data_IF_310063530980
#
_entry.id   IF_310063530980
#
_cell.length_a   1.000
_cell.length_b   1.000
_cell.length_c   1.000
_cell.angle_alpha   90.00
_cell.angle_beta   90.00
_cell.angle_gamma   90.00
#
_symmetry.space_group_name_H-M   'P 1'
#
loop_
_entity.id
_entity.type
_entity.pdbx_description
1 polymer ?
#
# COMPACT_ATOMS: atom_id res chain seq x y z
N UNK A 1 -10.97 30.33 43.99
CA UNK A 1 -9.96 29.77 45.14
C UNK A 1 -9.64 28.34 45.09
N UNK A 2 -8.59 27.75 44.73
CA UNK A 2 -8.50 26.39 44.55
C UNK A 2 -8.14 25.56 45.53
N UNK A 3 -8.19 25.92 47.03
CA UNK A 3 -8.21 24.72 47.68
C UNK A 3 -9.84 24.38 48.38
N UNK A 4 -10.64 24.80 48.30
CA UNK A 4 -11.92 24.85 48.95
C UNK A 4 -13.06 23.49 48.50
N UNK A 5 -12.48 22.47 47.76
CA UNK A 5 -12.71 21.87 47.00
C UNK A 5 -11.60 20.37 47.50
N UNK A 6 -10.74 20.37 48.35
CA UNK A 6 -9.92 19.55 48.35
C UNK A 6 -10.00 19.23 50.15
N UNK A 7 -10.94 20.20 50.60
CA UNK A 7 -10.52 20.47 52.66
C UNK A 7 -10.48 19.40 52.96
N UNK A 8 -11.88 18.06 52.64
CA UNK A 8 -12.77 16.89 53.30
C UNK A 8 -11.22 15.85 53.42
N UNK A 9 -9.59 16.19 52.42
CA UNK A 9 -8.59 15.06 51.92
C UNK A 9 -7.76 15.95 52.86
N UNK A 10 -7.49 17.10 53.41
CA UNK A 10 -6.83 17.86 53.24
C UNK A 10 -6.26 17.33 55.32
N UNK A 11 -4.83 16.98 55.58
CA UNK A 11 -4.66 16.62 57.03
C UNK A 11 -3.60 17.94 57.12
N UNK A 12 -4.12 19.02 58.01
CA UNK A 12 -2.93 20.03 58.57
C UNK A 12 -2.32 20.06 59.93
N UNK A 13 -1.20 20.26 60.30
CA UNK A 13 -0.70 19.18 61.25
C UNK A 13 0.77 20.79 62.02
N UNK A 14 0.11 21.25 62.98
CA UNK A 14 1.09 22.21 63.65
C UNK A 14 2.27 21.10 64.62
N UNK A 15 2.78 21.01 64.08
CA UNK A 15 4.78 20.56 64.31
C UNK A 15 5.26 21.77 65.58
N UNK A 16 6.13 20.91 66.45
CA UNK A 16 6.21 22.02 67.43
C UNK A 16 5.57 22.18 69.19
N UNK A 17 4.60 21.04 69.26
CA UNK A 17 4.20 21.93 70.36
C UNK A 17 4.39 22.11 71.61
N UNK A 18 5.83 21.05 71.24
CA UNK A 18 6.70 20.91 72.36
C UNK A 18 7.59 22.31 73.22
N UNK A 19 7.39 22.98 72.38
CA UNK A 19 8.19 24.58 71.87
C UNK A 19 7.24 25.93 72.79
N UNK A 20 5.99 25.56 72.62
CA UNK A 20 5.07 26.21 73.13
C UNK A 20 4.23 26.07 74.68
N UNK A 21 4.58 27.13 75.49
CA UNK A 21 4.31 27.04 76.96
C UNK A 21 3.05 27.19 77.22
N UNK A 22 2.77 26.24 78.59
CA UNK A 22 1.32 26.40 78.84
C UNK A 22 0.20 26.50 77.77
N UNK A 23 -0.71 26.54 77.86
CA UNK A 23 -1.90 27.31 76.78
C UNK A 23 -1.65 27.48 75.80
N UNK A 24 -0.68 28.21 75.64
CA UNK A 24 -0.68 28.70 74.29
C UNK A 24 -0.28 27.76 73.07
N UNK A 25 -0.29 26.23 73.01
CA UNK A 25 -1.13 25.26 72.32
C UNK A 25 -2.21 25.53 71.37
N UNK A 26 -3.46 25.52 72.68
CA UNK A 26 -4.47 25.84 72.30
C UNK A 26 -4.66 27.44 71.46
N UNK A 27 -4.17 28.03 71.84
CA UNK A 27 -4.49 29.52 71.21
C UNK A 27 -4.06 30.01 69.86
N UNK A 28 -2.46 29.04 69.45
CA UNK A 28 -2.35 29.04 68.17
C UNK A 28 -2.42 27.98 67.45
N UNK A 29 -3.74 26.79 67.70
CA UNK A 29 -4.50 26.05 66.90
C UNK A 29 -5.49 26.41 66.94
N UNK A 30 -6.06 27.18 67.77
CA UNK A 30 -7.60 27.97 67.74
C UNK A 30 -6.93 29.57 66.70
N UNK A 31 -6.26 30.04 66.58
CA UNK A 31 -5.74 30.56 65.45
C UNK A 31 -5.70 30.56 64.17
N UNK A 32 -4.81 29.47 64.39
CA UNK A 32 -4.72 28.71 62.70
C UNK A 32 -6.11 28.08 61.97
N UNK A 33 -6.75 27.61 62.93
CA UNK A 33 -8.46 27.26 62.66
C UNK A 33 -8.84 28.56 61.85
N UNK A 34 -8.49 30.01 62.40
CA UNK A 34 -9.81 30.97 62.15
C UNK A 34 -8.72 31.69 60.52
N UNK A 35 -7.02 31.39 60.64
CA UNK A 35 -6.55 31.64 59.26
C UNK A 35 -7.36 30.47 58.43
N UNK A 36 -7.55 29.70 58.61
CA UNK A 36 -7.48 28.81 57.36
C UNK A 36 -9.05 28.62 56.70
N UNK A 37 -10.37 29.60 57.88
CA UNK A 37 -11.96 29.11 57.61
C UNK A 37 -11.76 30.75 56.75
N UNK A 38 -10.79 31.96 57.36
CA UNK A 38 -10.45 33.17 56.64
C UNK A 38 -9.81 32.91 55.08
N UNK A 39 -9.35 32.03 55.05
CA UNK A 39 -8.97 31.48 53.57
C UNK A 39 -9.65 30.66 52.49
N UNK A 40 -10.64 30.34 53.35
CA UNK A 40 -11.84 29.11 53.01
C UNK A 40 -11.93 28.04 52.43
N UNK A 41 -11.01 27.35 53.85
CA UNK A 41 -10.78 25.72 54.15
C UNK A 41 -12.33 25.31 55.07
N UNK A 42 -12.87 24.66 54.64
CA UNK A 42 -13.82 23.99 55.45
C UNK A 42 -13.13 23.19 56.68
N UNK A 43 -13.29 23.05 58.12
CA UNK A 43 -12.52 22.89 59.04
C UNK A 43 -13.51 21.89 59.71
N UNK A 44 -13.24 20.47 59.53
CA UNK A 44 -14.30 19.32 60.73
C UNK A 44 -13.64 19.13 62.08
N UNK A 45 -14.76 18.93 62.48
CA UNK A 45 -14.38 18.79 64.28
C UNK A 45 -15.15 17.49 64.29
N UNK A 46 -14.58 16.25 64.97
CA UNK A 46 -15.31 15.26 65.55
C UNK A 46 -16.11 14.43 64.20
N UNK A 47 -15.59 14.41 63.16
CA UNK A 47 -16.67 13.40 62.25
C UNK A 47 -17.62 13.97 61.18
N UNK A 48 -17.07 15.55 61.35
CA UNK A 48 -17.71 16.98 59.94
C UNK A 48 -17.01 16.42 59.10
N UNK A 49 -17.55 16.82 57.74
CA UNK A 49 -16.97 17.41 56.70
C UNK A 49 -16.08 18.56 56.78
N UNK A 50 -14.62 18.26 56.73
CA UNK A 50 -13.36 19.44 56.58
C UNK A 50 -11.94 18.50 56.68
N UNK A 51 -11.07 19.87 56.56
CA UNK A 51 -9.89 19.51 56.87
C UNK A 51 -9.33 19.36 58.22
N UNK A 52 -9.13 18.31 58.84
CA UNK A 52 -8.46 18.02 60.19
C UNK A 52 -7.16 18.56 60.24
N UNK A 53 -7.30 19.60 61.53
CA UNK A 53 -5.93 20.31 62.09
C UNK A 53 -5.44 19.40 63.21
N UNK A 54 -4.39 19.12 63.46
CA UNK A 54 -3.51 18.82 64.55
C UNK A 54 -2.79 19.20 64.76
N UNK A 55 -2.21 19.01 66.77
CA UNK A 55 -1.29 19.64 67.11
C UNK A 55 -0.32 17.97 67.76
N UNK A 56 1.17 18.42 67.07
CA UNK A 56 2.28 17.44 67.26
C UNK A 56 3.18 17.70 67.72
N UNK A 57 3.94 16.66 68.64
CA UNK A 57 5.74 17.14 68.36
C UNK A 57 6.59 15.66 67.68
N UNK A 58 6.50 15.90 66.53
CA UNK A 58 7.83 15.11 65.88
C UNK A 58 9.00 14.76 67.27
N UNK A 59 9.42 15.45 68.24
CA UNK A 59 10.60 15.47 69.25
C UNK A 59 9.91 14.56 70.24
N UNK A 60 8.70 14.59 70.65
CA UNK A 60 8.43 13.76 72.12
C UNK A 60 7.55 12.95 71.63
N UNK A 61 7.35 12.72 70.51
CA UNK A 61 6.45 11.77 69.56
C UNK A 61 4.77 12.39 70.10
N UNK A 62 4.55 12.82 70.72
CA UNK A 62 2.93 13.72 71.39
C UNK A 62 2.27 14.07 69.89
N UNK A 63 1.14 13.67 69.82
CA UNK A 63 -0.10 14.07 68.97
C UNK A 63 0.25 12.66 67.61
N UNK A 64 1.65 12.10 67.43
CA UNK A 64 1.93 11.58 66.51
C UNK A 64 1.18 10.12 65.85
N UNK A 65 0.91 9.63 67.38
CA UNK A 65 -0.34 8.01 67.46
C UNK A 65 -1.45 8.69 66.86
N UNK A 66 -1.97 10.03 66.87
CA UNK A 66 -3.36 10.45 66.84
C UNK A 66 -3.63 10.53 64.95
N UNK A 67 -2.48 11.24 64.68
CA UNK A 67 -2.02 11.21 63.29
C UNK A 67 -2.01 10.00 62.39
N UNK A 68 -1.33 8.90 62.80
CA UNK A 68 -1.32 7.81 62.36
C UNK A 68 -2.60 7.00 62.62
N UNK A 69 -3.23 7.06 63.31
CA UNK A 69 -4.51 5.86 63.20
C UNK A 69 -5.42 7.04 62.53
N UNK A 70 -6.09 8.59 62.51
CA UNK A 70 -6.51 9.05 61.28
C UNK A 70 -5.96 8.84 60.05
N UNK A 71 -4.60 8.73 60.03
CA UNK A 71 -4.25 8.51 58.44
C UNK A 71 -4.60 6.84 58.06
N UNK A 72 -4.20 6.17 59.18
CA UNK A 72 -4.46 4.65 58.81
C UNK A 72 -5.97 3.93 58.56
N UNK A 73 -7.10 5.12 59.12
CA UNK A 73 -8.25 5.05 58.56
C UNK A 73 -8.56 5.51 57.82
N UNK A 74 -8.28 6.62 57.61
CA UNK A 74 -8.31 7.12 55.93
C UNK A 74 -8.24 6.55 54.46
N UNK A 75 -6.59 5.52 54.85
CA UNK A 75 -6.37 4.74 54.00
C UNK A 75 -6.82 3.46 53.86
N UNK A 76 -7.46 3.16 55.01
CA UNK A 76 -8.51 1.77 55.25
C UNK A 76 -9.58 2.10 54.47
N UNK A 77 -10.41 3.23 54.50
CA UNK A 77 -11.34 3.58 53.26
C UNK A 77 -11.22 4.05 52.09
N UNK A 78 -10.57 4.52 51.85
CA UNK A 78 -10.19 4.36 50.89
C UNK A 78 -9.31 3.61 49.18
N UNK A 79 -8.60 2.30 50.27
CA UNK A 79 -8.11 1.48 49.89
C UNK A 79 -9.24 0.29 49.69
N UNK A 80 -10.38 0.75 50.30
CA UNK A 80 -11.30 -0.76 49.87
C UNK A 80 -12.30 -0.27 48.93
N UNK A 81 -12.75 0.77 48.64
CA UNK A 81 -13.55 1.69 47.27
C UNK A 81 -12.44 1.35 46.46
N UNK A 82 -11.46 1.22 46.18
CA UNK A 82 -10.34 1.40 44.96
C UNK A 82 -10.02 0.33 44.75
N UNK A 83 -9.68 -0.99 45.98
CA UNK A 83 -10.23 -2.72 45.94
C UNK A 83 -11.79 -3.03 45.38
N UNK A 84 -12.66 -2.37 45.65
CA UNK A 84 -13.91 -2.73 44.78
C UNK A 84 -14.00 -2.31 43.34
N UNK A 85 -13.59 -1.16 43.27
CA UNK A 85 -13.71 -0.40 41.74
C UNK A 85 -12.67 -1.49 40.83
N UNK A 86 -11.57 -1.80 41.05
CA UNK A 86 -10.75 -2.55 40.64
C UNK A 86 -11.03 -4.31 40.19
N UNK A 87 -12.00 -4.73 41.33
CA UNK A 87 -12.70 -5.93 41.02
C UNK A 87 -13.97 -5.70 39.95
N UNK A 88 -14.78 -4.86 40.21
CA UNK A 88 -15.83 -4.18 39.51
C UNK A 88 -15.25 -4.29 37.50
N UNK A 89 -14.71 -3.57 37.79
CA UNK A 89 -13.22 -3.29 36.34
C UNK A 89 -13.58 -4.89 36.04
N UNK A 90 -12.49 -5.76 36.25
CA UNK A 90 -12.03 -7.00 36.65
C UNK A 90 -13.10 -8.09 36.20
N UNK A 91 -14.36 -8.13 36.43
CA UNK A 91 -15.39 -8.77 36.53
C UNK A 91 -16.41 -8.23 34.84
N UNK A 92 -16.56 -6.66 34.75
CA UNK A 92 -16.94 -5.97 34.26
C UNK A 92 -16.12 -6.84 32.93
N UNK A 93 -14.80 -6.30 32.94
CA UNK A 93 -13.81 -7.27 31.66
C UNK A 93 -14.05 -8.56 31.46
N UNK A 94 -14.17 -9.49 32.57
CA UNK A 94 -14.80 -10.96 32.07
C UNK A 94 -15.71 -10.96 31.79
N UNK A 95 -16.57 -10.50 31.62
CA UNK A 95 -18.17 -10.44 31.02
C UNK A 95 -17.55 -9.91 29.41
N UNK A 96 -17.42 -8.99 29.29
CA UNK A 96 -16.48 -8.39 28.16
C UNK A 96 -15.87 -9.38 27.42
N UNK A 97 -14.99 -10.14 27.78
CA UNK A 97 -14.16 -10.72 27.42
C UNK A 97 -14.70 -12.02 25.67
N UNK A 98 -15.64 -12.93 26.10
CA UNK A 98 -16.54 -13.41 24.68
C UNK A 98 -16.53 -12.63 23.38
N UNK A 99 -17.08 -11.53 23.82
CA UNK A 99 -17.34 -10.30 23.05
C UNK A 99 -16.36 -9.95 22.18
N UNK A 100 -15.08 -9.80 22.76
CA UNK A 100 -13.99 -9.03 21.98
C UNK A 100 -12.62 -10.07 22.12
N UNK A 101 -12.86 -11.46 22.55
CA UNK A 101 -11.90 -12.22 22.09
C UNK A 101 -12.18 -13.50 21.94
N UNK A 102 -12.55 -13.80 20.47
CA UNK A 102 -12.89 -14.87 19.68
C UNK A 102 -11.70 -15.97 19.74
N UNK A 103 -11.32 -17.05 21.06
CA UNK A 103 -10.42 -17.70 20.94
C UNK A 103 -9.73 -18.41 19.74
N UNK A 104 -10.11 -18.03 18.27
CA UNK A 104 -10.20 -18.49 17.43
C UNK A 104 -8.64 -18.08 16.65
N UNK A 105 -7.80 -19.11 15.70
CA UNK A 105 -6.88 -18.17 15.00
C UNK A 105 -7.50 -17.18 14.30
N UNK A 106 -7.32 -15.92 14.21
CA UNK A 106 -7.60 -15.18 13.47
C UNK A 106 -6.26 -14.34 12.80
N UNK A 107 -6.82 -14.48 11.19
CA UNK A 107 -5.12 -13.43 10.36
C UNK A 107 -5.48 -14.02 9.32
N UNK A 108 -4.76 -13.08 8.11
CA UNK A 108 -4.96 -13.14 7.09
C UNK A 108 -4.23 -14.45 6.38
N UNK A 109 -4.58 -15.45 5.67
CA UNK A 109 -4.04 -16.34 5.04
C UNK A 109 -2.81 -16.14 3.95
N UNK A 110 -1.78 -16.14 3.77
CA UNK A 110 -1.14 -16.31 2.40
C UNK A 110 -2.05 -16.50 1.40
N UNK A 111 -3.05 -18.05 1.02
CA UNK A 111 -3.75 -17.75 -0.12
C UNK A 111 -4.70 -16.62 -0.45
N UNK A 112 -5.26 -16.27 0.66
CA UNK A 112 -6.41 -14.61 0.74
C UNK A 112 -5.37 -13.45 -0.28
N UNK A 113 -4.17 -13.49 0.33
CA UNK A 113 -2.76 -12.18 0.19
C UNK A 113 -2.81 -12.48 -1.47
N UNK A 114 -2.37 -13.50 -1.93
CA UNK A 114 -1.85 -13.80 -3.01
C UNK A 114 -3.40 -14.08 -4.50
N UNK A 115 -4.49 -14.38 -3.84
CA UNK A 115 -5.79 -14.28 -4.41
C UNK A 115 -5.71 -12.66 -4.50
N UNK A 116 -5.96 -11.79 -3.48
CA UNK A 116 -6.09 -10.66 -3.76
C UNK A 116 -4.97 -9.49 -4.80
N UNK A 117 -3.71 -10.58 -4.75
CA UNK A 117 -3.34 -9.48 -5.49
C UNK A 117 -3.39 -9.95 -6.73
N UNK A 118 -3.78 -11.41 -6.99
CA UNK A 118 -3.85 -11.72 -8.49
C UNK A 118 -5.08 -11.05 -9.09
N UNK A 119 -6.22 -10.80 -8.22
CA UNK A 119 -7.86 -10.29 -8.67
C UNK A 119 -7.14 -8.66 -9.10
N UNK A 120 -6.38 -8.03 -8.14
CA UNK A 120 -5.55 -6.57 -8.79
C UNK A 120 -4.48 -6.44 -9.90
N UNK A 121 -4.15 -7.52 -10.57
CA UNK A 121 -3.37 -7.78 -11.22
C UNK A 121 -4.06 -7.78 -12.35
N UNK A 122 -5.41 -8.26 -12.49
CA UNK A 122 -6.23 -8.69 -13.85
C UNK A 122 -6.55 -7.57 -13.71
N UNK A 123 -7.45 -6.71 -12.55
CA UNK A 123 -8.07 -5.63 -12.44
C UNK A 123 -7.46 -4.31 -13.03
N UNK A 124 -5.99 -4.46 -13.13
CA UNK A 124 -4.93 -3.20 -14.02
C UNK A 124 -5.38 -3.56 -14.99
N UNK A 125 -5.17 -5.09 -15.66
CA UNK A 125 -5.26 -5.83 -16.96
C UNK A 125 -4.10 -5.81 -16.94
N UNK A 126 -3.06 -6.54 -16.15
CA UNK A 126 -1.44 -6.56 -16.17
C UNK A 126 -1.48 -7.23 -17.48
N UNK A 127 -2.15 -8.60 -17.78
CA UNK A 127 -2.14 -9.71 -18.90
C UNK A 127 -2.56 -8.77 -20.37
N UNK A 128 -3.77 -7.68 -20.16
CA UNK A 128 -3.76 -6.95 -21.29
C UNK A 128 -2.58 -6.44 -21.96
N UNK A 129 -1.71 -5.15 -20.87
CA UNK A 129 -0.81 -4.62 -21.22
C UNK A 129 0.16 -5.26 -21.52
N UNK A 130 0.55 -6.72 -21.20
CA UNK A 130 1.85 -7.58 -21.39
C UNK A 130 1.24 -7.87 -23.05
N UNK A 131 0.43 -7.96 -23.15
CA UNK A 131 -0.20 -8.59 -24.85
C UNK A 131 -0.15 -7.32 -25.90
N UNK A 132 -0.86 -6.36 -25.17
CA UNK A 132 -0.60 -4.66 -25.80
C UNK A 132 1.21 -4.69 -26.09
N UNK A 133 1.89 -4.81 -24.96
CA UNK A 133 3.34 -4.45 -25.24
C UNK A 133 3.91 -5.56 -26.02
N UNK A 134 4.21 -7.14 -26.32
CA UNK A 134 3.87 -7.73 -27.35
C UNK A 134 3.98 -7.44 -28.54
N UNK A 135 2.17 -7.09 -28.83
CA UNK A 135 1.77 -6.51 -29.72
C UNK A 135 2.77 -4.78 -30.89
N UNK A 136 2.90 -4.19 -29.90
CA UNK A 136 3.60 -2.81 -30.22
C UNK A 136 4.81 -3.43 -30.25
N UNK A 137 5.66 -4.18 -29.64
CA UNK A 137 7.14 -4.72 -29.97
C UNK A 137 7.18 -5.54 -31.27
N UNK A 138 6.19 -6.97 -31.80
CA UNK A 138 5.86 -6.74 -33.13
C UNK A 138 5.65 -6.09 -34.65
N UNK A 139 4.85 -5.17 -34.04
CA UNK A 139 4.74 -4.31 -35.20
C UNK A 139 5.83 -3.39 -35.21
N UNK A 140 6.69 -2.85 -34.09
CA UNK A 140 8.21 -2.51 -34.36
C UNK A 140 9.13 -3.08 -34.98
N UNK A 141 8.93 -3.91 -34.84
CA UNK A 141 9.86 -5.21 -35.40
C UNK A 141 9.88 -5.67 -36.67
N UNK A 142 8.41 -5.31 -37.15
CA UNK A 142 7.81 -5.44 -38.70
C UNK A 142 7.64 -3.79 -39.38
N UNK A 143 7.75 -3.07 -38.88
CA UNK A 143 8.47 -1.93 -39.05
C UNK A 143 9.97 -1.87 -39.72
N UNK A 144 10.82 -2.02 -38.66
CA UNK A 144 12.32 -2.55 -38.65
C UNK A 144 12.61 -3.39 -39.88
N UNK A 145 11.89 -4.32 -40.15
CA UNK A 145 12.66 -5.73 -41.28
C UNK A 145 12.22 -5.43 -42.40
N UNK A 146 11.24 -4.25 -42.58
CA UNK A 146 10.62 -3.47 -44.10
C UNK A 146 11.64 -3.23 -45.00
N UNK A 147 11.49 -3.73 -46.19
CA UNK A 147 12.28 -3.83 -47.70
C UNK A 147 12.57 -2.33 -47.48
N UNK A 148 13.70 -1.56 -48.04
CA UNK A 148 13.00 -0.41 -48.57
C UNK A 148 12.41 0.35 -49.72
N UNK A 149 11.88 -0.69 -50.59
CA UNK A 149 10.29 -0.85 -51.33
C UNK A 149 8.95 -0.47 -50.37
N UNK A 150 8.99 -1.42 -49.84
CA UNK A 150 7.52 -1.14 -49.22
C UNK A 150 7.81 -0.06 -48.16
N UNK A 151 8.56 0.42 -47.83
CA UNK A 151 8.66 2.08 -46.98
C UNK A 151 8.47 3.03 -48.13
N UNK A 152 8.80 3.12 -49.70
CA UNK A 152 8.99 3.58 -50.70
C UNK A 152 6.97 3.46 -50.71
N UNK A 153 6.54 2.45 -51.23
CA UNK A 153 4.84 2.09 -51.45
C UNK A 153 4.31 2.75 -50.13
N UNK A 154 4.75 2.66 -48.34
CA UNK A 154 3.55 3.02 -47.31
C UNK A 154 3.84 4.58 -47.94
N UNK A 155 4.90 5.02 -48.20
CA UNK A 155 4.81 6.79 -48.42
C UNK A 155 4.08 7.10 -49.08
N UNK A 156 4.12 6.42 -50.54
CA UNK A 156 3.23 6.64 -51.58
C UNK A 156 1.68 6.80 -50.99
N UNK A 157 1.05 5.55 -50.39
CA UNK A 157 -0.04 5.27 -49.61
C UNK A 157 -0.47 6.26 -48.49
N UNK A 158 0.61 6.37 -47.67
CA UNK A 158 0.31 7.94 -46.85
C UNK A 158 -0.04 9.28 -46.71
N UNK A 159 0.01 9.51 -48.28
CA UNK A 159 -0.37 10.60 -48.90
C UNK A 159 -2.24 11.03 -48.74
N UNK A 160 -2.70 9.78 -48.86
CA UNK A 160 -3.99 9.84 -48.71
C UNK A 160 -5.07 9.12 -47.33
N UNK A 161 -4.65 8.90 -45.99
CA UNK A 161 -5.29 8.32 -44.98
C UNK A 161 -4.87 9.42 -43.90
N UNK A 162 -5.91 10.45 -43.71
CA UNK A 162 -5.57 11.14 -42.46
C UNK A 162 -7.36 10.94 -41.53
N UNK A 163 -7.12 10.52 -40.08
CA UNK A 163 -8.24 10.83 -39.35
C UNK A 163 -9.13 9.31 -39.48
N UNK A 164 -8.78 8.41 -38.67
CA UNK A 164 -10.21 8.15 -38.01
C UNK A 164 -10.05 7.83 -36.29
N UNK A 165 -10.20 9.25 -35.69
CA UNK A 165 -10.50 9.57 -34.13
C UNK A 165 -11.90 9.80 -34.06
N UNK A 166 -12.63 8.30 -33.35
CA UNK A 166 -13.52 9.65 -32.48
C UNK A 166 -14.33 8.42 -31.72
N UNK A 167 -14.04 6.70 -32.28
CA UNK A 167 -14.75 5.90 -31.05
C UNK A 167 -13.79 5.26 -29.58
N UNK A 168 -12.54 5.50 -29.92
CA UNK A 168 -11.28 5.33 -28.42
C UNK A 168 -12.05 5.75 -26.73
N UNK A 169 -13.00 6.90 -27.09
CA UNK A 169 -12.82 7.88 -25.58
C UNK A 169 -13.93 6.65 -24.88
N UNK A 170 -15.13 6.63 -25.47
CA UNK A 170 -16.31 6.02 -25.09
C UNK A 170 -15.74 4.32 -24.03
N UNK A 171 -15.00 3.87 -24.97
CA UNK A 171 -15.06 2.41 -24.60
C UNK A 171 -13.55 2.63 -23.27
N UNK A 172 -12.58 3.55 -23.37
CA UNK A 172 -11.81 3.64 -22.29
C UNK A 172 -12.34 3.77 -21.17
N UNK A 173 -13.66 5.20 -21.14
CA UNK A 173 -14.46 4.82 -19.58
C UNK A 173 -14.84 4.02 -19.50
N UNK A 174 -15.76 2.98 -20.00
CA UNK A 174 -16.45 2.07 -19.54
C UNK A 174 -15.52 0.62 -18.68
N UNK A 175 -14.23 0.44 -19.24
CA UNK A 175 -13.15 -0.33 -19.34
C UNK A 175 -12.66 0.48 -17.81
N UNK A 176 -12.38 1.74 -17.20
CA UNK A 176 -11.44 2.44 -16.73
C UNK A 176 -13.05 2.15 -15.39
N UNK A 177 -14.15 2.27 -15.68
CA UNK A 177 -15.51 2.18 -14.48
C UNK A 177 -15.71 0.42 -13.88
N UNK A 178 -15.27 -0.36 -15.19
CA UNK A 178 -15.29 -2.34 -15.10
C UNK A 178 -14.25 -1.96 -13.96
N UNK A 179 -12.82 -1.55 -14.47
CA UNK A 179 -11.40 -1.99 -13.57
C UNK A 179 -11.76 -1.72 -12.16
N UNK A 180 -12.79 -0.21 -11.89
CA UNK A 180 -12.49 0.53 -10.70
C UNK A 180 -13.63 -0.85 -9.81
N UNK A 181 -14.60 -1.28 -10.41
CA UNK A 181 -15.64 -2.35 -9.64
C UNK A 181 -14.42 -3.20 -9.27
N UNK A 182 -13.86 -3.75 -10.36
CA UNK A 182 -13.51 -5.34 -9.62
C UNK A 182 -12.11 -5.20 -8.50
N UNK A 183 -11.32 -3.63 -8.69
CA UNK A 183 -10.37 -3.14 -7.58
C UNK A 183 -11.63 -3.44 -5.86
N UNK A 184 -12.77 -2.49 -6.00
CA UNK A 184 -13.64 -2.41 -5.10
C UNK A 184 -14.14 -3.68 -4.65
N UNK A 185 -14.36 -4.76 -5.24
CA UNK A 185 -15.09 -6.16 -5.22
C UNK A 185 -13.78 -7.22 -4.38
N UNK A 186 -12.42 -6.98 -5.11
CA UNK A 186 -11.04 -7.08 -4.65
C UNK A 186 -11.43 -6.82 -2.70
N UNK A 187 -11.12 -5.69 -2.62
CA UNK A 187 -10.90 -5.02 -1.40
C UNK A 187 -12.01 -5.87 -0.65
N UNK A 188 -13.31 -5.28 -0.63
CA UNK A 188 -14.68 -6.33 -0.41
C UNK A 188 -13.98 -8.03 0.39
N UNK A 189 -13.81 -8.68 -0.91
CA UNK A 189 -13.16 -10.00 -0.64
C UNK A 189 -12.31 -10.49 0.68
N UNK A 190 -11.22 -9.99 0.12
CA UNK A 190 -10.69 -9.87 1.20
C UNK A 190 -10.80 -9.08 3.10
N UNK A 191 -11.45 -8.30 2.80
CA UNK A 191 -11.94 -7.26 4.21
C UNK A 191 -13.01 -9.25 4.73
N UNK A 192 -13.58 -9.15 3.93
CA UNK A 192 -14.60 -10.26 4.76
C UNK A 192 -13.47 -11.66 4.74
N UNK A 193 -12.53 -12.09 4.27
CA UNK A 193 -11.91 -12.94 4.46
C UNK A 193 -11.13 -12.80 5.93
N UNK A 194 -10.27 -11.03 5.78
CA UNK A 194 -9.60 -11.25 7.00
C UNK A 194 -10.29 -11.17 8.47
N UNK A 195 -11.92 -10.99 8.40
CA UNK A 195 -12.94 -10.17 8.99
C UNK A 195 -13.26 -11.34 9.54
N UNK A 196 -13.31 -12.82 8.80
CA UNK A 196 -13.73 -14.19 9.01
C UNK A 196 -13.62 -14.77 10.23
N UNK A 197 -14.53 -15.16 11.45
CA UNK A 197 -14.10 -15.23 12.66
C UNK A 197 -13.82 -14.18 14.15
N UNK A 198 -13.64 -13.53 13.21
CA UNK A 198 -13.63 -12.20 14.16
C UNK A 198 -14.79 -12.10 15.60
N UNK A 199 -14.92 -10.93 16.13
CA UNK A 199 -15.86 -10.20 17.26
C UNK A 199 -16.22 -9.31 16.03
N UNK A 200 -17.91 -9.08 16.23
CA UNK A 200 -18.34 -8.16 15.33
C UNK A 200 -17.24 -6.19 15.43
N UNK A 201 -16.74 -5.75 16.94
CA UNK A 201 -16.34 -4.79 16.54
C UNK A 201 -14.89 -4.39 16.04
N UNK A 202 -14.27 -5.43 16.27
CA UNK A 202 -12.93 -5.68 15.71
C UNK A 202 -13.07 -6.04 13.93
N UNK A 203 -14.31 -6.90 13.42
CA UNK A 203 -14.50 -7.60 12.20
C UNK A 203 -15.03 -6.13 11.47
N UNK A 204 -15.53 -4.96 12.18
CA UNK A 204 -15.85 -3.80 11.71
C UNK A 204 -14.77 -2.76 11.42
N UNK A 205 -13.62 -2.64 12.77
CA UNK A 205 -12.67 -2.40 12.17
C UNK A 205 -11.59 -2.49 11.14
N UNK A 206 -11.41 -3.92 11.32
CA UNK A 206 -10.55 -4.58 9.79
C UNK A 206 -11.47 -4.23 8.49
N UNK A 207 -12.40 -4.05 8.46
CA UNK A 207 -13.88 -3.48 7.02
C UNK A 207 -13.05 -2.19 7.03
N UNK A 208 -13.40 -1.11 7.79
CA UNK A 208 -12.99 0.25 7.77
C UNK A 208 -11.74 0.48 7.94
N UNK A 209 -10.59 -0.58 8.01
CA UNK A 209 -9.05 0.02 7.48
C UNK A 209 -8.89 -0.64 6.02
N UNK A 210 -10.20 -1.14 5.76
CA UNK A 210 -9.64 -1.87 4.34
C UNK A 210 -10.58 -0.96 3.29
N UNK A 211 -11.54 -0.47 3.60
CA UNK A 211 -12.35 0.42 2.73
C UNK A 211 -11.39 2.32 2.57
N UNK A 212 -10.64 2.47 4.02
CA UNK A 212 -9.82 3.42 3.92
C UNK A 212 -8.14 3.07 3.23
N UNK A 213 -8.01 1.82 3.31
CA UNK A 213 -7.03 1.32 2.28
C UNK A 213 -7.17 1.78 1.09
N UNK A 214 -8.70 1.52 0.30
CA UNK A 214 -9.30 1.48 -1.37
C UNK A 214 -9.67 2.85 -1.11
N UNK A 215 -9.00 3.83 -0.75
CA UNK A 215 -9.71 5.49 -0.57
C UNK A 215 -8.20 5.55 -1.93
N UNK A 216 -8.45 5.80 -3.19
CA UNK A 216 -7.60 6.28 -4.23
C UNK A 216 -6.40 5.04 -4.66
N UNK A 217 -6.87 3.63 -4.48
CA UNK A 217 -6.62 2.80 -4.68
C UNK A 217 -6.64 2.72 -6.29
N UNK A 218 -7.54 2.90 -6.78
CA UNK A 218 -7.88 2.62 -8.52
C UNK A 218 -6.46 3.64 -9.15
N UNK A 219 -7.32 5.03 -8.67
CA UNK A 219 -5.80 5.78 -9.42
C UNK A 219 -4.87 5.90 -8.93
N UNK A 220 -4.31 5.11 -8.08
CA UNK A 220 -3.03 4.74 -7.86
C UNK A 220 -2.51 3.72 -8.67
N UNK A 221 -3.23 2.52 -8.56
CA UNK A 221 -3.01 1.50 -9.76
C UNK A 221 -3.30 2.08 -11.31
N UNK A 222 -4.66 2.86 -11.74
CA UNK A 222 -4.15 3.41 -12.89
C UNK A 222 -2.80 3.96 -13.09
N UNK A 223 -2.23 5.05 -12.23
CA UNK A 223 -0.84 6.07 -12.33
C UNK A 223 0.62 5.26 -12.53
N UNK A 224 0.26 3.79 -11.77
CA UNK A 224 1.11 3.22 -11.85
C UNK A 224 0.91 2.13 -13.12
N UNK A 225 0.18 2.05 -13.59
CA UNK A 225 -0.25 1.52 -15.31
C UNK A 225 0.37 2.19 -16.03
N UNK A 226 -0.04 3.54 -15.95
CA UNK A 226 0.65 4.16 -17.28
C UNK A 226 2.29 4.69 -16.78
N UNK A 227 2.41 4.33 -15.90
CA UNK A 227 3.89 4.32 -15.43
C UNK A 227 4.50 3.01 -16.03
N UNK A 228 3.61 1.78 -15.99
CA UNK A 228 4.88 0.35 -16.40
C UNK A 228 4.78 -0.14 -17.46
N UNK A 229 3.07 0.37 -17.75
CA UNK A 229 2.01 -0.54 -18.73
C UNK A 229 3.28 -0.02 -20.28
N UNK A 230 4.21 1.17 -20.95
CA UNK A 230 5.07 0.97 -21.94
C UNK A 230 6.50 1.40 -21.16
N UNK A 231 7.13 0.90 -21.27
CA UNK A 231 8.45 1.26 -21.19
C UNK A 231 8.96 2.62 -22.13
N UNK A 232 9.30 3.54 -21.85
CA UNK A 232 9.25 4.54 -22.11
C UNK A 232 10.78 4.80 -22.92
N UNK A 233 10.88 4.19 -24.37
CA UNK A 233 11.55 4.43 -24.84
C UNK A 233 11.81 3.17 -26.05
N UNK A 234 12.47 3.58 -27.51
CA UNK A 234 12.97 2.73 -28.71
C UNK A 234 13.19 1.39 -27.70
N UNK A 235 12.46 0.16 -28.40
CA UNK A 235 12.48 -1.17 -27.54
C UNK A 235 14.22 -1.29 -28.32
N UNK A 236 14.74 -2.46 -27.52
CA UNK A 236 16.08 -2.57 -27.82
C UNK A 236 16.39 -3.20 -29.28
N UNK A 237 17.36 -2.52 -29.90
CA UNK A 237 17.29 -2.89 -31.21
C UNK A 237 17.72 -4.06 -31.01
N UNK A 238 17.30 -5.51 -32.21
CA UNK A 238 17.17 -6.56 -31.71
C UNK A 238 18.95 -7.22 -32.34
N UNK A 239 19.85 -8.09 -31.50
CA UNK A 239 21.42 -7.92 -31.74
C UNK A 239 21.23 -8.70 -33.72
N UNK A 240 20.99 -9.50 -33.85
CA UNK A 240 20.49 -9.79 -35.18
C UNK A 240 20.01 -8.91 -36.37
N UNK A 241 19.80 -7.59 -35.85
CA UNK A 241 19.60 -6.60 -36.99
C UNK A 241 20.46 -6.18 -38.14
N UNK A 242 21.77 -6.38 -38.00
CA UNK A 242 22.59 -6.04 -38.38
C UNK A 242 22.98 -7.42 -39.39
N UNK A 243 23.03 -8.71 -39.09
CA UNK A 243 23.12 -9.73 -39.62
C UNK A 243 22.05 -9.82 -40.58
N UNK A 244 20.64 -8.96 -40.75
CA UNK A 244 19.34 -9.17 -41.56
C UNK A 244 19.61 -8.23 -42.68
N UNK A 245 20.29 -6.89 -42.30
CA UNK A 245 20.62 -5.97 -42.68
C UNK A 245 21.89 -6.30 -44.09
N UNK A 246 23.01 -6.91 -43.92
CA UNK A 246 23.73 -7.78 -44.34
C UNK A 246 23.17 -8.52 -45.29
N UNK A 247 22.77 -9.32 -44.88
CA UNK A 247 21.78 -10.82 -45.80
C UNK A 247 20.80 -9.88 -46.98
N UNK A 248 20.79 -8.72 -46.61
CA UNK A 248 19.52 -8.16 -47.65
C UNK A 248 20.78 -7.09 -48.39
N UNK A 249 21.24 -6.31 -48.36
CA UNK A 249 22.67 -6.05 -48.66
C UNK A 249 23.24 -6.43 -49.93
N UNK A 250 23.25 -7.94 -49.12
CA UNK A 250 24.39 -8.59 -50.13
C UNK A 250 23.12 -9.79 -51.73
N UNK A 251 22.01 -9.59 -51.04
CA UNK A 251 21.46 -10.06 -51.90
C UNK A 251 20.42 -8.93 -53.44
N UNK A 252 20.78 -7.76 -52.59
CA UNK A 252 20.33 -6.43 -53.98
C UNK A 252 21.81 -6.69 -53.94
N UNK A 253 22.89 -6.88 -54.07
CA UNK A 253 24.42 -6.36 -54.29
C UNK A 253 23.80 -7.37 -55.38
N UNK A 254 23.64 -9.27 -55.26
CA UNK A 254 23.76 -9.98 -56.25
C UNK A 254 22.57 -10.00 -57.18
N UNK A 255 21.87 -9.20 -56.79
CA UNK A 255 20.26 -8.52 -58.10
C UNK A 255 21.21 -7.84 -59.23
N UNK A 256 21.74 -6.83 -58.73
CA UNK A 256 22.08 -5.70 -59.51
C UNK A 256 23.64 -6.49 -60.61
N UNK A 257 24.43 -7.36 -60.02
CA UNK A 257 25.45 -8.19 -60.16
C UNK A 257 24.65 -8.84 -61.78
N UNK A 258 23.30 -9.77 -60.96
CA UNK A 258 23.27 -10.13 -62.21
C UNK A 258 21.97 -9.82 -63.13
N UNK A 259 21.04 -8.72 -62.93
CA UNK A 259 20.82 -7.87 -63.81
C UNK A 259 21.76 -6.93 -64.74
N UNK A 260 22.85 -6.34 -64.40
CA UNK A 260 23.73 -5.59 -65.23
C UNK A 260 24.61 -7.08 -66.00
N UNK A 261 24.91 -8.01 -65.94
CA UNK A 261 25.55 -9.00 -66.53
C UNK A 261 24.18 -9.70 -67.76
N UNK A 262 22.85 -9.57 -66.97
CA UNK A 262 21.87 -10.11 -68.54
C UNK A 262 21.73 -8.85 -69.45
N UNK A 263 21.95 -7.47 -69.01
CA UNK A 263 21.81 -6.56 -69.74
C UNK A 263 23.21 -6.35 -70.82
N UNK A 264 24.54 -7.00 -69.97
CA UNK A 264 25.51 -7.08 -70.74
C UNK A 264 25.69 -8.23 -71.97
N UNK A 265 24.60 -9.34 -72.28
CA UNK A 265 24.28 -9.90 -72.59
C UNK A 265 23.11 -9.83 -73.95
N UNK A 266 22.31 -8.92 -73.51
CA UNK A 266 21.53 -8.20 -74.42
C UNK A 266 22.47 -7.36 -74.95
N UNK A 267 22.83 -6.58 -74.81
CA UNK A 267 24.34 -5.53 -75.22
C UNK A 267 25.11 -6.50 -76.60
N UNK A 268 25.24 -7.49 -76.37
CA UNK A 268 26.25 -8.44 -77.00
C UNK A 268 27.41 -8.16 -76.48
N UNK A 269 27.73 -7.91 -75.68
CA UNK A 269 29.58 -7.77 -74.67
C UNK A 269 30.17 -8.71 -74.54
N UNK A 270 28.97 -9.67 -74.38
CA UNK A 270 29.11 -11.23 -73.36
C UNK A 270 28.42 -12.38 -73.96
N UNK A 271 29.45 -13.66 -73.91
CA UNK A 271 28.94 -14.88 -74.48
C UNK A 271 27.69 -15.18 -74.37
N UNK A 272 26.89 -15.81 -74.81
CA UNK A 272 25.15 -16.62 -74.60
C UNK A 272 25.57 -17.03 -73.39
N UNK A 273 25.30 -17.07 -72.13
CA UNK A 273 25.05 -18.02 -70.75
C UNK A 273 23.74 -17.81 -70.16
N UNK A 274 22.51 -18.21 -69.92
CA UNK A 274 21.21 -18.26 -69.44
C UNK A 274 21.12 -18.33 -68.58
N UNK A 275 22.02 -19.93 -68.30
CA UNK A 275 21.23 -20.37 -66.80
C UNK A 275 21.91 -20.22 -65.99
N UNK A 276 22.93 -18.96 -65.26
CA UNK A 276 23.99 -18.30 -64.27
C UNK A 276 23.05 -17.16 -63.85
N UNK A 277 22.64 -16.27 -64.90
CA UNK A 277 22.01 -14.85 -64.34
C UNK A 277 20.72 -15.14 -64.01
N UNK A 278 20.02 -16.75 -64.70
CA UNK A 278 18.34 -17.04 -64.48
C UNK A 278 18.28 -17.38 -62.93
N UNK A 279 19.40 -18.32 -62.61
CA UNK A 279 19.27 -19.12 -61.32
C UNK A 279 19.83 -17.70 -59.74
N UNK A 280 20.67 -17.05 -60.16
CA UNK A 280 20.84 -15.46 -59.52
C UNK A 280 19.48 -14.97 -59.16
N UNK A 281 18.89 -14.56 -60.27
CA UNK A 281 17.08 -14.10 -60.32
C UNK A 281 16.82 -14.40 -59.14
N UNK A 282 16.62 -16.07 -59.67
CA UNK A 282 15.15 -16.90 -59.10
C UNK A 282 15.80 -16.93 -57.10
N UNK A 283 17.30 -16.86 -56.99
CA UNK A 283 17.53 -17.07 -55.65
C UNK A 283 17.59 -15.48 -55.02
N UNK A 284 17.57 -14.11 -55.83
CA UNK A 284 16.94 -13.22 -55.24
C UNK A 284 15.39 -12.84 -55.03
N UNK A 285 14.34 -13.35 -55.88
CA UNK A 285 13.03 -13.29 -55.66
C UNK A 285 12.10 -14.48 -54.66
N UNK A 286 13.34 -15.45 -54.48
CA UNK A 286 13.35 -16.72 -53.04
C UNK A 286 13.72 -16.06 -52.00
N UNK A 287 14.65 -15.66 -51.95
CA UNK A 287 15.10 -15.00 -50.87
C UNK A 287 14.96 -14.21 -49.96
N UNK A 288 13.98 -13.15 -50.26
CA UNK A 288 13.40 -12.46 -50.17
C UNK A 288 12.70 -12.46 -49.28
N UNK A 289 11.39 -13.48 -49.40
CA UNK A 289 10.51 -14.03 -49.12
C UNK A 289 10.56 -14.92 -47.73
N UNK A 290 11.91 -15.82 -47.68
CA UNK A 290 12.78 -16.82 -47.09
C UNK A 290 13.24 -16.10 -45.85
N UNK A 291 13.85 -14.50 -46.18
CA UNK A 291 14.28 -13.57 -45.16
C UNK A 291 13.41 -12.94 -44.22
N UNK A 292 12.50 -12.41 -44.64
CA UNK A 292 11.49 -11.94 -44.18
C UNK A 292 10.55 -13.18 -43.13
N UNK A 293 10.12 -14.45 -43.50
CA UNK A 293 9.50 -15.03 -42.87
C UNK A 293 10.51 -15.61 -41.73
N UNK A 294 12.22 -15.65 -41.71
CA UNK A 294 12.79 -15.90 -40.94
C UNK A 294 13.05 -14.74 -39.89
N UNK A 295 12.90 -13.16 -40.13
CA UNK A 295 12.81 -12.44 -39.76
C UNK A 295 11.43 -12.28 -38.40
N UNK A 296 10.65 -12.64 -39.07
CA UNK A 296 8.99 -12.55 -38.57
C UNK A 296 9.12 -13.50 -37.44
N UNK A 297 10.06 -15.02 -37.51
CA UNK A 297 9.98 -15.91 -36.85
C UNK A 297 10.77 -16.00 -35.44
N UNK A 298 11.70 -15.28 -35.87
CA UNK A 298 12.96 -14.89 -34.50
C UNK A 298 12.31 -13.64 -33.99
N UNK A 299 11.28 -12.91 -34.52
CA UNK A 299 10.62 -11.62 -34.19
C UNK A 299 9.57 -12.33 -32.57
N UNK A 300 9.11 -13.38 -32.57
CA UNK A 300 8.06 -14.09 -31.66
C UNK A 300 8.88 -14.24 -30.51
N UNK A 301 9.56 -14.84 -30.25
CA UNK A 301 10.53 -15.53 -28.89
C UNK A 301 11.10 -14.02 -28.29
N UNK A 302 11.78 -12.55 -28.52
CA UNK A 302 12.01 -11.76 -28.29
C UNK A 302 10.16 -10.89 -27.39
N UNK A 303 9.34 -11.03 -28.02
CA UNK A 303 8.16 -10.13 -28.33
C UNK A 303 7.44 -10.89 -27.29
N UNK A 304 7.62 -12.38 -27.39
CA UNK A 304 6.47 -12.85 -25.83
C UNK A 304 7.11 -12.75 -24.54
N UNK A 305 8.81 -12.73 -24.56
CA UNK A 305 9.69 -12.44 -23.66
C UNK A 305 9.33 -11.59 -22.84
N UNK A 306 9.43 -10.50 -23.65
CA UNK A 306 8.77 -8.44 -23.30
C UNK A 306 7.31 -8.53 -23.49
N UNK A 307 6.42 -9.00 -23.47
CA UNK A 307 4.77 -8.98 -22.84
C UNK A 307 5.29 -9.71 -21.33
N UNK A 308 5.73 -10.51 -21.68
CA UNK A 308 5.66 -11.66 -19.89
C UNK A 308 6.54 -10.36 -18.90
N UNK A 309 7.54 -9.56 -19.58
CA UNK A 309 8.33 -9.15 -18.70
C UNK A 309 7.48 -7.68 -18.25
N UNK A 310 6.78 -6.75 -18.73
CA UNK A 310 5.89 -6.09 -18.96
C UNK A 310 4.33 -6.48 -18.21
N UNK A 311 3.74 -7.73 -18.14
CA UNK A 311 2.53 -7.96 -17.83
C UNK A 311 3.41 -8.58 -15.98
N UNK A 312 4.95 -9.06 -15.90
CA UNK A 312 5.40 -9.51 -14.56
C UNK A 312 5.53 -8.28 -13.52
N UNK A 313 6.08 -6.96 -14.55
CA UNK A 313 6.23 -5.60 -14.10
C UNK A 313 4.94 -5.10 -12.94
N UNK A 314 3.83 -5.15 -14.03
CA UNK A 314 2.62 -4.92 -13.84
C UNK A 314 1.85 -5.45 -12.42
N UNK A 315 1.90 -6.91 -12.68
CA UNK A 315 1.54 -7.79 -11.06
C UNK A 315 2.08 -7.38 -10.20
N UNK A 316 3.74 -7.33 -10.01
CA UNK A 316 4.26 -7.11 -9.00
C UNK A 316 4.42 -5.54 -8.19
N UNK A 317 4.13 -4.51 -9.60
CA UNK A 317 3.17 -3.16 -8.80
C UNK A 317 1.83 -3.08 -8.11
N UNK A 318 1.16 -4.05 -9.16
CA UNK A 318 0.05 -3.78 -8.44
C UNK A 318 -0.67 -4.37 -7.00
N UNK A 319 0.66 -5.66 -6.85
CA UNK A 319 0.35 -6.53 -5.61
C UNK A 319 1.52 -6.09 -4.37
N UNK A 320 2.30 -5.08 -4.81
CA UNK A 320 3.27 -4.23 -3.63
C UNK A 320 2.08 -3.08 -3.42
N UNK A 321 1.30 -2.13 -4.14
CA UNK A 321 0.11 -1.30 -4.23
C UNK A 321 -0.64 -1.73 -2.99
N UNK A 322 -1.55 -3.13 -3.54
CA UNK A 322 -2.63 -3.66 -2.75
C UNK A 322 -1.84 -3.96 -0.98
N UNK A 323 -0.67 -4.28 -0.87
CA UNK A 323 0.15 -4.53 0.58
C UNK A 323 0.26 -3.56 1.13
N UNK A 324 0.73 -2.47 0.35
CA UNK A 324 0.98 -1.00 1.29
C UNK A 324 -0.22 -0.25 1.60
N UNK A 325 -1.19 -0.50 0.63
CA UNK A 325 -2.57 0.07 1.13
C UNK A 325 -3.67 -0.68 1.87
N UNK A 326 -3.84 -1.60 1.04
CA UNK A 326 -4.82 -2.36 1.65
C UNK A 326 -4.39 -3.66 3.30
N UNK A 327 -3.56 -4.18 2.69
CA UNK A 327 -3.43 -5.82 3.35
C UNK A 327 -2.66 -4.86 4.89
N UNK A 328 -1.68 -3.93 4.90
CA UNK A 328 -0.72 -3.82 5.86
C UNK A 328 -1.39 -2.96 6.97
N UNK A 329 -2.48 -2.04 6.58
CA UNK A 329 -3.42 -1.69 7.52
C UNK A 329 -4.29 -2.46 8.34
N UNK A 330 -5.01 -3.65 6.84
CA UNK A 330 -5.90 -4.99 8.05
C UNK A 330 -4.98 -5.60 8.67
N UNK A 331 -3.48 -5.96 8.75
CA UNK A 331 -2.53 -6.73 9.25
C UNK A 331 -2.74 -5.99 10.70
N UNK A 332 -2.36 -4.83 10.59
CA UNK A 332 -1.73 -4.16 11.91
C UNK A 332 -3.53 -4.20 12.82
N UNK A 333 -4.49 -4.03 12.32
CA UNK A 333 -5.85 -4.47 13.12
C UNK A 333 -5.85 -5.81 13.55
N UNK A 334 -5.81 -6.39 12.87
CA UNK A 334 -5.21 -8.03 13.38
C UNK A 334 -4.30 -8.16 14.34
N UNK A 335 -3.01 -7.45 14.01
CA UNK A 335 -2.22 -7.30 15.21
C UNK A 335 -2.69 -7.02 16.80
N UNK A 336 -3.25 -5.86 16.34
CA UNK A 336 -3.73 -5.00 17.64
C UNK A 336 -5.16 -6.26 18.30
N UNK A 337 -5.51 -6.85 17.68
CA UNK A 337 -6.23 -7.72 18.24
C UNK A 337 -6.18 -9.17 18.71
N UNK A 338 -4.36 -10.02 18.41
CA UNK A 338 -3.65 -10.40 19.03
C UNK A 338 -2.72 -9.57 20.23
N UNK A 339 -3.03 -8.63 20.46
CA UNK A 339 -1.84 -7.85 21.83
C UNK A 339 -3.14 -7.85 23.21
#
# INVERSE_FOLDING_TARGET
RPMAGHAEIMFIVLNQVDRLPGDAADQVLDDLRRLLDEDGIALGEHGEPGATVLALSALTGDGVGDLREMLGQFVAERGAAARRVAADVDAAAAELRPVYAAGRRTGLSEDAREEFAARLADAVGATAAGEAAERAWLRNANRACGTPWLRLWRWYQGRGESTTGRIAVRTQADEEATARQRVEQAVRTVAERASAGLPTPWAQAVREAAVRGSQGLSEALDDLAARAGLPPGRPPRPGWWPVAVLVQAAMTLLQIVGGSWLAGQIAGVMAPNLGVPVLLMVCGIVGGPLVEWGCRMAARGPARRYGQDAERRLREAAASCGRARVLDPVASELLRYRE
#
